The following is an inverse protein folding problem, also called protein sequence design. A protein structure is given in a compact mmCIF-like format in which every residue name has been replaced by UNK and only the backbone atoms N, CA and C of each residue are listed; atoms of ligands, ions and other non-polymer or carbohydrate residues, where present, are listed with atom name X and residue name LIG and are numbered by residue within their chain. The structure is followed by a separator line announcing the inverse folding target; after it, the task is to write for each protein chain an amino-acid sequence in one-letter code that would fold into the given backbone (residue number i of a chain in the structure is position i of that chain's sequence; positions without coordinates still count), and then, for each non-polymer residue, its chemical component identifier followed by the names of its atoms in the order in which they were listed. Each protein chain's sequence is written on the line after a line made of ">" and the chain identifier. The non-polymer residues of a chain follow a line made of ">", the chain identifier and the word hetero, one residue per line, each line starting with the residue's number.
data_IF_335514802083
#
_entry.id   IF_335514802083
#
_cell.length_a   1.000
_cell.length_b   1.000
_cell.length_c   1.000
_cell.angle_alpha   90.00
_cell.angle_beta   90.00
_cell.angle_gamma   90.00
#
_symmetry.space_group_name_H-M   'P 1'
#
loop_
_entity.id
_entity.type
_entity.pdbx_description
1 polymer ?
#
# COMPACT_ATOMS: atom_id res chain seq x y z
N UNK A 1 -21.05 11.23 8.61
CA UNK A 1 -19.96 11.63 9.10
C UNK A 1 -18.73 11.83 8.54
N UNK A 2 -18.15 13.46 8.86
CA UNK A 2 -16.89 13.74 8.29
C UNK A 2 -15.96 12.83 8.51
N UNK A 3 -15.10 11.97 7.63
CA UNK A 3 -14.05 11.12 7.96
C UNK A 3 -13.20 12.29 8.45
N UNK A 4 -12.14 11.85 9.54
CA UNK A 4 -10.82 12.97 9.19
C UNK A 4 -10.12 12.62 8.41
N UNK A 5 -8.92 13.41 8.11
CA UNK A 5 -8.09 13.43 7.32
C UNK A 5 -6.75 13.16 8.12
N UNK A 6 -6.34 11.73 7.32
CA UNK A 6 -5.42 10.84 8.47
C UNK A 6 -4.08 11.56 7.53
N UNK A 7 -3.78 11.46 6.42
CA UNK A 7 -2.36 11.83 5.40
C UNK A 7 -2.87 13.23 4.74
N UNK A 8 -1.92 14.43 4.74
CA UNK A 8 -2.13 15.21 3.65
C UNK A 8 -0.72 15.44 3.02
N UNK A 9 -0.88 15.70 1.83
CA UNK A 9 0.21 15.98 0.58
C UNK A 9 -0.24 17.75 0.54
N UNK A 10 0.89 18.89 0.79
CA UNK A 10 0.61 19.90 0.40
C UNK A 10 1.79 20.59 -0.47
N UNK A 11 1.28 20.47 -1.71
CA UNK A 11 2.42 21.43 -2.73
C UNK A 11 3.77 20.77 -2.68
N UNK A 12 3.27 18.95 -2.50
CA UNK A 12 4.84 18.59 -2.57
C UNK A 12 5.15 18.50 -3.86
N UNK A 13 6.58 18.99 -3.99
CA UNK A 13 7.80 18.68 -5.02
C UNK A 13 8.71 17.89 -4.77
N UNK A 14 9.03 16.99 -5.44
CA UNK A 14 10.47 16.46 -5.58
C UNK A 14 11.36 16.19 -6.34
N UNK A 15 12.55 17.06 -6.63
CA UNK A 15 13.46 17.25 -7.80
C UNK A 15 14.82 16.43 -6.79
N UNK A 16 15.88 15.74 -8.29
CA UNK A 16 17.12 15.04 -7.76
C UNK A 16 17.83 15.91 -9.01
N UNK A 17 18.63 16.93 -8.76
CA UNK A 17 19.48 17.82 -9.67
C UNK A 17 18.43 18.44 -10.71
N UNK A 18 18.65 18.05 -11.45
CA UNK A 18 17.60 18.63 -12.81
C UNK A 18 16.51 17.45 -13.30
N UNK A 19 16.25 16.61 -12.24
CA UNK A 19 15.25 15.99 -12.75
C UNK A 19 14.11 16.06 -11.60
N UNK A 20 12.97 16.78 -12.27
CA UNK A 20 11.98 16.78 -11.01
C UNK A 20 10.93 15.54 -11.54
N UNK A 21 10.59 14.69 -10.53
CA UNK A 21 9.80 13.32 -10.36
C UNK A 21 8.48 13.90 -9.73
N UNK A 22 8.10 14.31 -9.06
CA UNK A 22 6.78 15.28 -8.52
C UNK A 22 6.76 16.72 -8.66
N UNK A 23 5.38 17.44 -9.26
CA UNK A 23 5.37 18.81 -8.76
C UNK A 23 3.89 19.08 -8.51
N UNK A 24 3.54 20.19 -7.50
CA UNK A 24 2.56 20.43 -6.72
C UNK A 24 1.83 19.06 -6.27
N UNK A 25 2.22 18.07 -5.68
CA UNK A 25 1.22 17.05 -5.31
C UNK A 25 0.45 17.48 -4.49
N UNK A 26 -1.07 17.35 -3.94
CA UNK A 26 -2.13 17.99 -3.14
C UNK A 26 -2.66 16.44 -2.93
N UNK A 27 -2.99 15.77 -2.04
CA UNK A 27 -4.34 14.75 -1.93
C UNK A 27 -4.20 15.07 -0.39
N UNK A 28 -5.16 14.78 0.06
CA UNK A 28 -5.78 14.60 1.18
C UNK A 28 -6.80 13.11 1.11
N UNK A 29 -5.77 12.02 2.09
CA UNK A 29 -6.64 10.89 2.79
C UNK A 29 -7.17 10.49 3.46
N UNK A 30 -8.30 10.07 3.92
CA UNK A 30 -9.32 9.95 5.10
C UNK A 30 -8.50 8.80 5.77
N UNK A 31 -9.42 8.90 6.94
CA UNK A 31 -9.01 7.52 7.74
C UNK A 31 -9.99 6.42 7.18
N UNK A 32 -9.28 5.14 7.58
CA UNK A 32 -9.84 4.20 7.04
C UNK A 32 -9.87 3.53 5.40
N UNK A 33 -9.77 5.08 4.87
CA UNK A 33 -9.52 4.60 3.46
C UNK A 33 -8.57 4.07 2.67
N UNK A 34 -8.79 3.26 1.09
CA UNK A 34 -8.32 2.73 0.30
C UNK A 34 -8.09 3.39 -0.77
N UNK A 35 -6.96 3.73 -0.77
CA UNK A 35 -6.77 5.15 -1.91
C UNK A 35 -5.76 4.09 -2.76
N UNK A 36 -5.51 4.28 -4.24
CA UNK A 36 -5.11 3.71 -5.02
C UNK A 36 -4.28 4.96 -6.01
N UNK A 37 -2.85 4.82 -6.41
CA UNK A 37 -2.05 5.34 -7.21
C UNK A 37 -2.02 4.86 -8.48
N UNK A 38 -2.19 5.29 -9.29
CA UNK A 38 -1.87 4.66 -10.85
C UNK A 38 -1.26 5.90 -11.73
N UNK A 39 -0.91 5.32 -12.81
CA UNK A 39 0.36 6.08 -13.82
C UNK A 39 1.68 4.91 -14.93
N UNK A 40 1.96 6.11 -15.70
CA UNK A 40 2.86 5.42 -16.59
C UNK A 40 4.06 5.64 -15.26
N UNK A 41 4.93 4.10 -15.31
CA UNK A 41 6.15 4.17 -15.00
C UNK A 41 7.15 5.51 -15.03
N UNK A 42 7.74 5.61 -13.58
CA UNK A 42 8.45 6.55 -13.32
C UNK A 42 7.52 8.23 -13.72
N UNK A 43 6.42 7.72 -13.43
CA UNK A 43 5.72 9.12 -12.95
C UNK A 43 5.80 9.30 -11.35
N UNK A 44 6.67 8.91 -10.72
CA UNK A 44 7.13 9.27 -8.91
C UNK A 44 5.93 8.50 -7.92
N UNK A 45 5.14 7.60 -8.34
CA UNK A 45 4.54 6.91 -7.28
C UNK A 45 5.06 6.32 -6.53
N UNK A 46 6.55 5.53 -6.25
CA UNK A 46 7.11 4.58 -5.29
C UNK A 46 8.47 6.23 -4.38
N UNK A 47 8.58 7.25 -5.43
CA UNK A 47 8.93 8.21 -4.61
C UNK A 47 8.01 9.05 -3.82
N UNK A 48 6.95 8.86 -3.93
CA UNK A 48 5.88 9.77 -3.16
C UNK A 48 5.66 8.67 -1.99
N UNK A 49 5.45 7.04 -2.38
CA UNK A 49 5.45 5.96 -0.98
C UNK A 49 6.65 6.22 0.15
N UNK A 50 7.95 6.57 -0.80
CA UNK A 50 9.26 6.48 -0.09
C UNK A 50 9.48 8.10 1.05
N UNK A 51 8.67 8.96 0.34
CA UNK A 51 8.47 10.57 1.47
C UNK A 51 7.66 10.26 2.25
N UNK A 52 6.24 9.32 2.04
CA UNK A 52 6.00 9.39 2.86
C UNK A 52 5.96 8.28 3.84
N UNK A 53 6.52 7.36 3.60
CA UNK A 53 7.44 6.30 4.99
C UNK A 53 8.50 6.69 5.74
N UNK A 54 9.02 8.30 5.69
CA UNK A 54 9.71 9.10 5.53
C UNK A 54 11.22 8.57 5.41
N UNK A 55 11.77 7.73 4.29
CA UNK A 55 13.05 7.36 3.75
C UNK A 55 13.41 8.44 2.85
N UNK A 56 12.67 9.27 2.23
CA UNK A 56 13.11 10.69 1.85
C UNK A 56 12.34 12.22 1.98
N UNK A 57 12.90 13.06 1.68
CA UNK A 57 12.24 14.74 2.28
C UNK A 57 11.85 14.80 0.80
N UNK A 58 10.67 15.38 1.03
CA UNK A 58 9.92 16.49 -0.42
C UNK A 58 10.99 17.58 -0.72
N UNK A 59 11.20 18.26 -1.77
CA UNK A 59 12.41 19.24 -1.95
C UNK A 59 11.18 20.35 -1.74
N UNK A 60 9.96 20.90 -1.79
CA UNK A 60 9.13 21.59 -1.66
C UNK A 60 7.88 21.18 -0.90
N UNK A 61 7.29 22.00 -0.32
CA UNK A 61 5.79 21.27 0.47
C UNK A 61 5.80 20.32 1.77
N UNK A 62 4.91 19.93 2.50
CA UNK A 62 4.35 19.48 3.47
C UNK A 62 3.90 17.71 3.26
N UNK A 63 4.35 16.49 3.92
CA UNK A 63 3.81 15.61 3.88
C UNK A 63 3.08 15.65 5.81
N UNK A 64 2.35 15.32 5.82
CA UNK A 64 1.64 15.15 7.03
C UNK A 64 0.62 14.21 6.86
N UNK A 65 0.73 13.18 8.97
CA UNK A 65 -0.10 12.49 9.42
C UNK A 65 -0.55 12.80 10.48
N UNK A 66 -1.83 12.93 10.75
CA UNK A 66 -2.63 13.49 12.08
C UNK A 66 -2.03 14.67 12.18
N UNK A 67 -2.07 15.39 10.94
CA UNK A 67 -1.22 16.88 11.53
C UNK A 67 0.08 16.85 11.61
N UNK A 68 0.81 16.04 11.99
CA UNK A 68 1.96 16.43 12.28
C UNK A 68 3.13 15.76 11.18
N UNK A 69 4.26 16.45 10.43
CA UNK A 69 5.01 16.89 9.85
C UNK A 69 5.76 15.11 9.91
N UNK A 70 5.86 14.69 8.83
CA UNK A 70 7.23 13.09 8.41
C UNK A 70 8.44 13.74 8.60
N UNK A 71 9.06 13.44 9.44
CA UNK A 71 10.38 14.14 9.31
C UNK A 71 11.11 12.65 9.23
N UNK A 72 11.18 11.79 9.34
CA UNK A 72 11.67 10.50 9.02
C UNK A 72 11.10 8.97 9.57
N UNK A 73 11.34 7.90 9.71
CA UNK A 73 10.45 6.80 9.53
C UNK A 73 9.67 6.30 10.99
N UNK A 74 8.30 6.38 10.95
CA UNK A 74 7.95 5.98 12.14
C UNK A 74 6.67 4.50 12.25
N UNK A 75 6.62 4.26 13.13
CA UNK A 75 6.21 2.91 13.45
C UNK A 75 4.42 3.08 13.23
N UNK A 76 3.71 4.40 13.27
CA UNK A 76 2.50 4.28 12.50
C UNK A 76 2.49 4.00 11.32
N UNK A 77 3.39 3.68 10.77
CA UNK A 77 3.39 3.56 8.83
C UNK A 77 4.57 2.02 8.62
N UNK A 78 3.06 1.57 7.97
CA UNK A 78 3.61 0.02 7.44
C UNK A 78 4.04 0.32 5.73
N UNK A 79 5.16 -0.36 5.79
CA UNK A 79 5.48 -0.40 3.87
C UNK A 79 5.31 -2.22 3.59
N UNK A 80 5.30 -2.50 2.44
CA UNK A 80 5.14 -3.53 1.63
C UNK A 80 5.57 -3.41 0.41
N UNK A 81 6.93 -4.22 -0.28
CA UNK A 81 7.17 -3.72 -1.25
C UNK A 81 7.09 -5.07 -2.18
N UNK A 82 7.32 -4.62 -3.76
CA UNK A 82 7.14 -5.50 -4.71
C UNK A 82 7.64 -6.83 -4.32
N UNK A 83 8.75 -6.56 -4.05
CA UNK A 83 9.41 -7.71 -3.47
C UNK A 83 8.75 -8.11 -2.02
N UNK A 84 8.84 -9.43 -1.69
CA UNK A 84 8.81 -9.61 -0.19
C UNK A 84 9.34 -9.01 1.00
N UNK A 85 10.61 -8.85 0.36
CA UNK A 85 12.01 -8.36 1.32
C UNK A 85 11.85 -9.71 2.83
N UNK A 86 11.87 -10.97 2.85
CA UNK A 86 11.26 -11.02 3.57
C UNK A 86 13.86 -11.73 4.35
N UNK A 87 13.44 -12.21 5.50
CA UNK A 87 14.78 -12.07 5.56
C UNK A 87 15.36 -13.82 5.31
N UNK A 88 16.17 -14.29 5.15
CA UNK A 88 16.24 -15.69 4.35
C UNK A 88 16.63 -16.85 5.57
N UNK A 89 17.19 -16.18 6.11
CA UNK A 89 17.71 -16.58 7.39
C UNK A 89 16.43 -16.90 8.82
N UNK A 90 15.49 -15.90 8.40
CA UNK A 90 14.76 -16.33 9.48
C UNK A 90 13.10 -17.15 9.51
N UNK A 91 13.11 -17.86 9.77
CA UNK A 91 11.18 -18.18 9.97
C UNK A 91 10.23 -17.48 9.45
N UNK A 92 8.92 -17.85 9.49
CA UNK A 92 8.03 -16.99 8.86
C UNK A 92 7.39 -16.47 10.08
N UNK A 93 7.14 -16.90 11.06
CA UNK A 93 6.98 -16.28 12.35
C UNK A 93 7.97 -15.43 12.60
N UNK A 94 9.28 -15.47 13.02
CA UNK A 94 10.11 -14.39 13.02
C UNK A 94 10.26 -13.08 11.94
N UNK A 95 10.06 -14.13 11.06
CA UNK A 95 9.99 -12.51 9.66
C UNK A 95 8.82 -11.46 9.94
N UNK A 96 7.42 -11.91 10.89
CA UNK A 96 6.44 -11.53 11.07
C UNK A 96 6.84 -10.66 12.73
N UNK A 97 7.21 -11.04 13.52
CA UNK A 97 8.24 -10.51 14.62
C UNK A 97 8.68 -9.46 14.54
N UNK A 98 9.15 -9.44 13.10
CA UNK A 98 10.38 -7.80 13.00
C UNK A 98 9.51 -6.43 12.89
N UNK A 99 8.22 -7.02 12.22
CA UNK A 99 7.40 -5.73 12.48
C UNK A 99 7.39 -4.96 14.29
N UNK A 100 7.36 -5.83 15.14
CA UNK A 100 7.45 -5.45 16.54
C UNK A 100 8.75 -5.28 17.01
N UNK A 101 10.16 -5.03 16.41
CA UNK A 101 10.89 -5.07 16.56
C UNK A 101 11.02 -3.81 17.82
N UNK A 102 10.49 -2.36 17.49
CA UNK A 102 10.43 -1.41 18.07
C UNK A 102 9.30 -0.89 19.19
N UNK A 103 8.48 -2.28 19.23
CA UNK A 103 7.57 -2.15 20.15
C UNK A 103 8.06 -3.17 21.74
N UNK A 104 7.85 -1.95 22.60
CA UNK A 104 8.13 -2.53 24.25
C UNK A 104 7.10 -3.79 24.95
N UNK A 105 7.67 -4.61 24.20
CA UNK A 105 6.61 -6.03 24.25
C UNK A 105 7.87 -6.86 24.80
N UNK A 106 6.93 -7.81 25.38
CA UNK A 106 7.92 -9.01 25.85
C UNK A 106 7.98 -10.22 24.54
N UNK A 107 8.89 -10.55 24.39
CA UNK A 107 9.23 -11.67 23.10
C UNK A 107 7.59 -12.81 23.22
N UNK A 108 6.92 -13.24 23.98
CA UNK A 108 6.08 -14.08 24.46
C UNK A 108 4.85 -13.30 23.49
N UNK A 109 4.89 -11.76 24.22
CA UNK A 109 3.33 -10.96 23.73
C UNK A 109 3.66 -10.97 21.84
N UNK A 110 5.16 -10.67 21.24
CA UNK A 110 5.44 -10.82 20.33
C UNK A 110 5.08 -11.94 19.20
N UNK A 111 5.21 -12.76 20.17
CA UNK A 111 5.12 -14.26 19.07
C UNK A 111 3.51 -14.74 19.30
N UNK A 112 2.93 -14.00 20.05
CA UNK A 112 1.77 -14.40 20.15
C UNK A 112 1.01 -13.39 18.92
N UNK A 113 1.31 -12.21 18.90
CA UNK A 113 0.70 -11.02 18.07
C UNK A 113 1.08 -11.51 16.86
N UNK A 114 2.30 -12.30 16.25
CA UNK A 114 3.10 -12.87 14.73
C UNK A 114 1.73 -14.10 14.84
N UNK A 115 1.71 -14.82 15.50
CA UNK A 115 1.14 -16.23 15.43
C UNK A 115 -0.56 -15.37 14.80
N UNK A 116 -1.24 -14.68 15.69
CA UNK A 116 -2.96 -14.36 15.57
C UNK A 116 -2.58 -13.52 14.02
N UNK A 117 -1.61 -12.98 13.94
CA UNK A 117 -1.49 -12.00 12.23
C UNK A 117 -1.06 -13.47 11.11
N UNK A 118 -0.40 -14.10 11.47
CA UNK A 118 -0.26 -15.56 10.39
C UNK A 118 -1.64 -15.83 10.47
N UNK A 119 -2.55 -16.52 10.98
CA UNK A 119 -3.93 -16.67 10.90
C UNK A 119 -4.42 -15.90 9.87
N UNK A 120 -4.58 -14.64 10.64
CA UNK A 120 -5.31 -13.83 9.50
C UNK A 120 -5.18 -14.02 8.17
N UNK A 121 -3.48 -14.31 7.69
CA UNK A 121 -2.93 -14.21 6.37
C UNK A 121 -3.06 -15.97 5.56
N UNK A 122 -3.70 -16.69 6.99
CA UNK A 122 -3.71 -18.15 6.59
C UNK A 122 -2.50 -18.78 6.14
N UNK A 123 -1.59 -18.47 7.12
CA UNK A 123 -0.50 -19.14 7.36
C UNK A 123 0.28 -19.66 8.68
N UNK A 124 -1.01 -20.33 9.57
CA UNK A 124 -0.73 -20.48 10.75
C UNK A 124 0.09 -21.71 10.22
N UNK A 125 -0.06 -22.93 9.44
CA UNK A 125 0.55 -24.14 9.27
C UNK A 125 2.42 -23.79 8.97
N UNK A 126 2.19 -23.28 8.48
CA UNK A 126 3.70 -22.46 8.27
C UNK A 126 4.64 -21.22 8.86
N UNK A 127 4.10 -20.96 9.72
CA UNK A 127 5.36 -20.42 10.86
C UNK A 127 6.49 -20.96 10.83
N UNK A 128 7.16 -21.90 11.14
CA UNK A 128 8.12 -22.79 11.25
C UNK A 128 9.03 -22.73 9.98
N UNK A 129 8.28 -22.42 8.91
CA UNK A 129 8.77 -22.81 7.73
C UNK A 129 9.62 -21.39 7.23
N UNK A 130 11.03 -21.87 6.29
CA UNK A 130 11.96 -20.21 5.76
C UNK A 130 11.35 -20.12 4.47
N UNK A 131 11.79 -18.81 4.08
CA UNK A 131 11.45 -18.30 2.90
C UNK A 131 11.81 -19.47 1.41
N UNK A 132 12.24 -19.67 1.42
CA UNK A 132 12.56 -20.43 0.16
C UNK A 132 11.90 -21.89 0.03
N UNK A 133 11.00 -22.47 1.30
CA UNK A 133 10.04 -23.18 1.43
C UNK A 133 8.54 -22.77 0.82
N UNK A 134 8.29 -21.28 0.28
CA UNK A 134 7.31 -20.36 0.40
C UNK A 134 6.98 -20.19 -1.08
N UNK A 135 5.69 -20.46 -1.72
CA UNK A 135 5.41 -19.66 -2.54
C UNK A 135 5.79 -18.16 -2.59
N UNK A 136 5.70 -17.51 -4.21
CA UNK A 136 5.71 -16.05 -4.29
C UNK A 136 4.28 -15.63 -3.40
N UNK A 137 3.26 -16.19 -3.71
CA UNK A 137 1.79 -15.46 -3.09
C UNK A 137 1.96 -15.81 -1.23
N UNK A 138 2.43 -16.73 -0.95
CA UNK A 138 3.13 -17.28 0.75
C UNK A 138 4.47 -16.10 1.06
N UNK A 139 5.31 -15.74 0.29
CA UNK A 139 6.06 -14.93 0.68
C UNK A 139 5.66 -13.51 0.70
N UNK A 140 4.49 -13.11 0.17
CA UNK A 140 3.55 -11.63 0.04
C UNK A 140 2.82 -11.76 1.02
N UNK A 141 2.11 -12.55 1.31
CA UNK A 141 1.42 -12.63 2.46
C UNK A 141 2.02 -12.67 3.51
N UNK A 142 3.25 -12.90 3.87
CA UNK A 142 3.83 -12.58 4.79
C UNK A 142 4.80 -11.52 5.05
N UNK A 143 5.08 -10.83 4.17
CA UNK A 143 5.51 -9.50 4.31
C UNK A 143 4.13 -8.71 4.41
N UNK A 144 3.06 -9.09 3.80
CA UNK A 144 1.57 -8.24 4.59
C UNK A 144 1.33 -8.47 6.16
N UNK A 145 1.89 -9.47 6.36
CA UNK A 145 1.67 -9.70 8.18
C UNK A 145 2.35 -8.77 9.04
N UNK A 146 3.54 -8.67 8.09
CA UNK A 146 5.03 -8.15 9.20
C UNK A 146 4.09 -7.00 8.78
N UNK A 147 3.86 -5.71 7.93
CA UNK A 147 3.61 -4.54 7.76
C UNK A 147 2.27 -3.87 8.25
N UNK A 148 1.39 -5.77 9.10
CA UNK A 148 0.25 -5.15 9.59
C UNK A 148 0.41 -5.36 11.11
N UNK A 149 1.51 -6.19 11.56
CA UNK A 149 1.35 -6.69 12.61
C UNK A 149 1.25 -5.70 14.21
N UNK A 150 2.48 -4.93 13.70
CA UNK A 150 2.21 -3.20 14.61
C UNK A 150 1.31 -2.65 14.75
N UNK A 151 0.02 -2.98 14.17
CA UNK A 151 -1.50 -1.91 13.55
C UNK A 151 -0.63 -0.59 13.41
N UNK A 152 -0.36 -0.37 12.11
CA UNK A 152 0.07 1.16 11.36
C UNK A 152 -1.38 1.80 11.97
N UNK A 153 -1.37 2.98 11.46
CA UNK A 153 -2.46 4.23 11.42
C UNK A 153 -2.39 4.17 9.97
N UNK A 154 -1.05 3.51 8.64
CA UNK A 154 -1.53 3.68 7.44
C UNK A 154 -0.10 2.56 6.88
N UNK A 155 -1.02 1.58 5.72
CA UNK A 155 -0.36 0.82 4.98
C UNK A 155 0.03 1.35 4.09
N UNK A 156 1.36 1.06 3.03
CA UNK A 156 1.81 1.13 2.03
C UNK A 156 2.14 0.27 1.60
N UNK A 157 1.37 0.32 0.00
CA UNK A 157 1.63 -1.13 -0.64
C UNK A 157 2.16 -0.76 -2.42
N UNK A 158 3.47 -1.40 -2.45
CA UNK A 158 4.41 -0.95 -3.64
C UNK A 158 4.53 -1.88 -4.55
N UNK A 159 3.31 -1.82 -5.79
CA UNK A 159 3.17 -2.83 -6.81
C UNK A 159 2.87 -4.69 -6.32
N UNK A 160 2.20 -4.71 -4.98
CA UNK A 160 2.08 -5.98 -4.33
C UNK A 160 1.76 -7.18 -4.79
N UNK A 161 1.10 -6.82 -5.91
CA UNK A 161 0.84 -8.51 -6.51
C UNK A 161 1.73 -8.58 -8.32
N UNK A 162 2.30 -7.85 -8.47
CA UNK A 162 3.15 -7.61 -9.67
C UNK A 162 4.36 -8.73 -9.96
N UNK A 163 4.40 -9.58 -9.33
CA UNK A 163 5.33 -10.91 -9.37
C UNK A 163 4.69 -12.21 -9.16
N UNK A 164 2.78 -12.00 -9.47
CA UNK A 164 2.30 -13.02 -9.09
C UNK A 164 1.16 -13.32 -10.03
N UNK A 165 1.28 -14.81 -10.49
CA UNK A 165 0.37 -15.26 -11.21
C UNK A 165 -1.04 -15.10 -11.02
N UNK A 166 -1.81 -15.07 -12.26
CA UNK A 166 -3.49 -14.54 -12.18
C UNK A 166 -4.06 -14.85 -11.31
N UNK A 167 -4.28 -16.36 -10.45
CA UNK A 167 -5.48 -16.72 -10.04
C UNK A 167 -4.55 -16.67 -8.47
N UNK A 168 -3.83 -16.59 -7.80
CA UNK A 168 -2.73 -15.96 -6.88
C UNK A 168 -2.82 -14.77 -6.18
N UNK A 169 -3.20 -13.84 -7.61
CA UNK A 169 -2.86 -12.41 -7.37
C UNK A 169 -4.71 -12.52 -7.05
N UNK A 170 -5.43 -12.99 -7.53
CA UNK A 170 -6.98 -12.49 -7.39
C UNK A 170 -7.66 -13.24 -6.40
N UNK A 171 -7.01 -14.24 -5.72
CA UNK A 171 -7.37 -15.01 -4.01
C UNK A 171 -6.83 -13.56 -3.07
N UNK A 172 -4.84 -12.91 -3.61
CA UNK A 172 -4.77 -12.07 -2.57
C UNK A 172 -4.79 -10.98 -2.36
N UNK A 173 -5.89 -10.32 -3.82
CA UNK A 173 -6.56 -8.86 -3.76
C UNK A 173 -7.77 -9.31 -2.62
N UNK A 174 -8.64 -9.91 -2.64
CA UNK A 174 -9.63 -10.69 -1.84
C UNK A 174 -9.22 -10.54 -0.35
N UNK A 175 -8.50 -11.09 0.10
CA UNK A 175 -7.75 -11.59 1.93
C UNK A 175 -7.25 -9.90 1.91
N UNK A 176 -6.32 -9.34 0.95
CA UNK A 176 -5.75 -8.33 1.16
C UNK A 176 -7.37 -7.05 1.59
N UNK A 177 -8.28 -6.74 0.71
CA UNK A 177 -9.66 -6.29 1.10
C UNK A 177 -10.10 -6.54 2.23
N UNK A 178 -10.23 -7.59 2.91
CA UNK A 178 -10.92 -8.33 3.80
C UNK A 178 -10.07 -7.95 5.62
N UNK A 179 -8.66 -8.63 5.21
CA UNK A 179 -7.89 -7.54 6.08
C UNK A 179 -8.07 -6.11 6.57
N UNK A 180 -7.90 -5.46 5.04
CA UNK A 180 -8.05 -3.93 5.65
C UNK A 180 -9.48 -3.34 5.85
N UNK A 181 -10.56 -4.37 5.77
CA UNK A 181 -11.70 -4.17 6.14
C UNK A 181 -12.06 -4.12 7.86
N UNK A 182 -11.54 -5.29 7.87
CA UNK A 182 -11.36 -6.00 8.93
C UNK A 182 -10.60 -5.18 10.20
N UNK A 183 -9.20 -4.23 9.98
CA UNK A 183 -8.34 -3.93 10.73
C UNK A 183 -8.89 -2.24 10.45
N UNK A 184 -9.20 -1.66 9.55
CA UNK A 184 -9.71 -0.48 9.43
C UNK A 184 -8.44 0.56 9.41
N UNK A 185 -7.79 -0.04 8.90
CA UNK A 185 -6.55 0.87 8.54
C UNK A 185 -6.11 1.33 6.70
N UNK A 186 -5.77 2.49 7.31
CA UNK A 186 -5.93 3.26 6.07
C UNK A 186 -4.31 3.00 5.09
N UNK A 187 -4.86 2.80 3.66
CA UNK A 187 -4.29 1.82 2.90
C UNK A 187 -3.55 3.21 1.28
N UNK A 188 -2.38 3.45 1.29
CA UNK A 188 -1.91 3.87 0.30
C UNK A 188 -1.54 2.55 -0.95
N UNK A 189 -2.08 2.10 -1.94
CA UNK A 189 -1.34 1.10 -2.89
C UNK A 189 -0.82 1.64 -4.07
N UNK A 190 0.11 1.53 -4.67
CA UNK A 190 0.24 1.64 -5.82
C UNK A 190 0.83 0.82 -6.73
N UNK A 191 0.09 0.77 -7.78
CA UNK A 191 0.51 -0.38 -8.81
C UNK A 191 0.11 0.64 -10.28
N UNK A 192 0.39 -0.35 -11.15
CA UNK A 192 0.33 -0.11 -13.03
C UNK A 192 -1.11 -0.64 -13.39
N UNK A 193 -2.03 -1.63 -12.66
CA UNK A 193 -2.82 -2.27 -13.23
C UNK A 193 -4.30 -1.67 -12.78
N UNK A 194 -4.95 -1.04 -13.45
CA UNK A 194 -6.01 -0.33 -13.56
C UNK A 194 -7.23 -1.20 -12.92
N UNK A 195 -7.10 -2.24 -13.08
CA UNK A 195 -7.97 -3.27 -12.72
C UNK A 195 -7.77 -3.82 -11.16
N UNK A 196 -6.38 -4.22 -10.66
CA UNK A 196 -6.59 -3.66 -9.41
C UNK A 196 -6.77 -2.57 -9.08
N UNK A 197 -6.40 -1.24 -9.23
CA UNK A 197 -6.61 -0.53 -8.51
C UNK A 197 -8.82 -0.32 -8.33
N UNK A 198 -9.12 -0.37 -9.33
CA UNK A 198 -10.64 -0.45 -9.34
C UNK A 198 -11.09 -1.48 -8.63
N UNK A 199 -10.98 -2.86 -8.77
CA UNK A 199 -11.28 -3.85 -7.94
C UNK A 199 -10.93 -3.51 -5.91
N UNK A 200 -10.29 -2.68 -5.80
CA UNK A 200 -9.60 -2.35 -4.48
C UNK A 200 -10.20 -1.01 -3.33
N UNK A 201 -9.44 0.07 -4.60
CA UNK A 201 -9.41 1.16 -4.14
C UNK A 201 -10.99 1.76 -3.72
N UNK A 202 -11.38 2.43 -2.41
CA UNK A 202 -12.47 3.86 -2.44
C UNK A 202 -12.00 4.90 -3.63
N UNK A 203 -10.62 5.67 -3.77
CA UNK A 203 -10.23 6.36 -4.85
C UNK A 203 -9.02 5.91 -5.73
N UNK A 204 -9.20 6.40 -6.53
CA UNK A 204 -8.05 6.20 -7.58
C UNK A 204 -7.32 7.39 -8.02
N UNK A 205 -6.36 7.90 -7.86
CA UNK A 205 -5.87 9.00 -8.04
C UNK A 205 -4.91 8.75 -9.20
N UNK A 206 -5.30 9.14 -10.56
CA UNK A 206 -4.24 9.34 -11.74
C UNK A 206 -3.16 10.15 -11.87
N UNK A 207 -2.15 9.77 -12.06
CA UNK A 207 -0.56 10.46 -12.02
C UNK A 207 -0.55 10.81 -13.45
N UNK A 208 -0.08 12.14 -13.78
CA UNK A 208 0.64 12.49 -15.32
C UNK A 208 1.63 11.56 -15.44
N UNK A 209 2.16 11.40 -16.54
CA UNK A 209 3.87 11.30 -17.04
C UNK A 209 4.68 12.34 -15.87
N UNK A 210 6.23 11.92 -15.92
CA UNK A 210 7.03 12.94 -15.64
C UNK A 210 7.09 13.80 -15.96
N UNK A 211 6.80 15.37 -14.98
CA UNK A 211 7.25 15.28 -13.51
C UNK A 211 5.37 14.97 -13.15
N UNK A 212 5.32 13.96 -12.28
CA UNK A 212 4.19 13.55 -11.83
C UNK A 212 3.03 14.79 -11.56
N UNK A 213 1.96 14.69 -11.66
CA UNK A 213 1.15 15.46 -11.15
C UNK A 213 -0.47 14.74 -10.85
N UNK A 214 -1.34 15.33 -10.16
CA UNK A 214 -2.32 15.02 -10.06
C UNK A 214 -3.12 15.06 -11.29
N UNK A 215 -3.58 14.04 -12.17
CA UNK A 215 -4.16 14.54 -13.54
C UNK A 215 -5.94 14.63 -12.89
N UNK A 216 -6.66 13.27 -12.21
CA UNK A 216 -7.54 13.21 -11.99
C UNK A 216 -7.81 12.85 -10.55
N UNK A 217 -8.59 12.53 -10.06
CA UNK A 217 -9.58 12.00 -8.75
C UNK A 217 -10.33 11.14 -8.87
N UNK A 218 -10.82 9.99 -9.36
CA UNK A 218 -11.96 9.06 -9.51
C UNK A 218 -12.34 8.68 -8.20
N UNK A 219 -13.65 8.71 -7.94
CA UNK A 219 -13.88 7.84 -6.87
C UNK A 219 -14.95 7.15 -7.08
N UNK A 220 -14.89 5.83 -6.36
CA UNK A 220 -15.14 4.87 -6.86
C UNK A 220 -16.65 4.52 -6.21
N UNK A 221 -17.54 4.44 -6.50
CA UNK A 221 -19.08 4.43 -5.57
C UNK A 221 -19.60 3.09 -5.70
N UNK A 222 -18.82 2.17 -6.25
CA UNK A 222 -18.94 0.66 -6.66
C UNK A 222 -18.94 -0.34 -5.09
N UNK A 223 -19.82 -0.74 -4.52
CA UNK A 223 -19.94 -1.53 -3.07
C UNK A 223 -18.70 -2.93 -3.54
N UNK A 224 -18.36 -3.03 -2.73
CA UNK A 224 -17.73 -4.64 -2.25
C UNK A 224 -18.03 -5.54 -1.75
N UNK A 225 -17.70 -7.16 -2.32
CA UNK A 225 -16.35 -7.06 -3.59
C UNK A 225 -17.18 -7.22 -5.22
N UNK A 226 -16.24 -6.09 -5.61
CA UNK A 226 -16.71 -5.59 -7.37
C UNK A 226 -16.45 -7.13 -7.51
N UNK A 227 -17.21 -7.31 -8.54
CA UNK A 227 -17.11 -8.25 -10.14
C UNK A 227 -16.56 -7.55 -10.65
N UNK A 228 -15.33 -8.19 -11.59
CA UNK A 228 -14.81 -7.47 -12.72
C UNK A 228 -15.76 -7.68 -14.49
N UNK A 229 -16.65 -8.52 -14.39
CA UNK A 229 -17.32 -9.02 -15.26
C UNK A 229 -18.29 -7.88 -15.49
N UNK A 230 -18.75 -6.89 -14.32
CA UNK A 230 -19.75 -5.95 -14.49
C UNK A 230 -19.48 -4.80 -14.96
N UNK A 231 -20.99 -4.09 -15.76
CA UNK A 231 -20.20 -3.14 -16.84
C UNK A 231 -20.15 -1.76 -16.37
N UNK A 232 -20.21 -1.33 -15.09
CA UNK A 232 -19.93 -0.38 -14.28
C UNK A 232 -18.51 -0.70 -13.68
N UNK A 233 -17.57 -1.77 -13.33
CA UNK A 233 -16.48 -2.12 -13.50
C UNK A 233 -15.54 -1.99 -14.17
N UNK A 234 -16.08 -2.34 -15.82
CA UNK A 234 -15.43 -2.30 -16.73
C UNK A 234 -15.58 -0.97 -17.29
N UNK A 235 -16.66 0.25 -17.34
CA UNK A 235 -16.90 1.63 -17.73
C UNK A 235 -16.04 2.51 -16.77
N UNK A 236 -15.81 2.33 -15.37
CA UNK A 236 -14.78 2.73 -14.33
C UNK A 236 -13.04 2.36 -15.05
N UNK A 237 -12.86 1.04 -15.45
CA UNK A 237 -11.50 0.73 -15.69
C UNK A 237 -11.29 1.77 -17.37
N UNK A 238 -11.99 1.77 -17.87
CA UNK A 238 -12.08 2.28 -19.43
C UNK A 238 -11.87 3.25 -19.04
N UNK A 239 -12.60 4.56 -18.25
CA UNK A 239 -12.24 5.77 -17.60
C UNK A 239 -10.76 6.34 -17.38
N UNK A 240 -10.21 5.36 -16.14
CA UNK A 240 -8.86 5.63 -16.07
C UNK A 240 -7.98 4.98 -16.88
N UNK A 241 -8.13 4.04 -17.91
CA UNK A 241 -7.11 3.61 -18.79
C UNK A 241 -7.26 4.92 -19.70
N UNK A 242 -8.44 5.77 -20.25
CA UNK A 242 -7.81 6.80 -21.28
C UNK A 242 -7.38 7.94 -20.34
N UNK A 243 -7.77 8.03 -19.09
CA UNK A 243 -7.01 9.01 -17.82
C UNK A 243 -5.36 9.19 -18.46
N UNK A 244 -4.84 7.81 -18.14
CA UNK A 244 -3.91 7.68 -18.26
C UNK A 244 -2.88 7.58 -19.79
N UNK A 245 -3.43 7.33 -21.11
CA UNK A 245 -3.09 7.20 -22.21
C UNK A 245 -3.36 8.61 -22.89
N UNK A 246 -4.14 9.23 -22.78
CA UNK A 246 -3.83 10.75 -22.91
C UNK A 246 -3.48 11.28 -22.42
N UNK A 247 -2.22 11.80 -23.68
CA UNK A 247 -0.98 12.85 -23.53
C UNK A 247 -1.73 14.33 -23.68
#
# INVERSE_FOLDING_TARGET
>A
MTSSTLVSFRHVRKSWQQVTALKNFNLDIAAGELVALVGSSGCGKSTLLRMLVGLESATQGDICINGEPVTGVGKERGIVFQESRLFPWLNVLDNVMLGLADEKLTRATKRQRALEMLARVQLSEFASALPAQLSGGMAQRVAIARGLVARPQILMLDEPFGALDALTRHTLQQELLQIHQSAGTTTLLVTHDVEEAVALADRVVVLSPRPGRIREIVNLSLPHPRQRDDDSFTAACRHIRNLITSV
#
